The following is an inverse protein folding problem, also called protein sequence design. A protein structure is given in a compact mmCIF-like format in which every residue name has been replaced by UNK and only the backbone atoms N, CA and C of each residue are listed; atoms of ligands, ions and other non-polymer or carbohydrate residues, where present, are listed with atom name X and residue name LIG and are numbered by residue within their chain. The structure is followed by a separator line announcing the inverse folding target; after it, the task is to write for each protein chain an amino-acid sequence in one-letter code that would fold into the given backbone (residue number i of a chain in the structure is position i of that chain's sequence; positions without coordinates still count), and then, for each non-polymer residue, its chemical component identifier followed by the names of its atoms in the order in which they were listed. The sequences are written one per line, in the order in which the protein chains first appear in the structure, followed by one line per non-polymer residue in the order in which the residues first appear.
data_IF_343402875112
#
_entry.id   IF_343402875112
#
_cell.length_a   1.000
_cell.length_b   1.000
_cell.length_c   1.000
_cell.angle_alpha   90.00
_cell.angle_beta   90.00
_cell.angle_gamma   90.00
#
_symmetry.space_group_name_H-M   'P 1'
#
loop_
_entity.id
_entity.type
_entity.pdbx_description
1 polymer ?
#
# COMPACT_ATOMS: atom_id res chain seq x y z
N UNK A 1 15.58 -27.53 16.32
CA UNK A 1 13.92 -27.06 15.81
C UNK A 1 14.49 -27.44 14.23
N UNK A 2 13.17 -28.03 13.27
CA UNK A 2 13.60 -28.32 12.00
C UNK A 2 13.73 -27.21 11.18
N UNK A 3 14.41 -27.67 10.16
CA UNK A 3 14.34 -26.29 8.56
C UNK A 3 13.33 -25.62 8.56
N UNK A 4 12.30 -26.64 8.46
CA UNK A 4 10.85 -26.65 7.86
C UNK A 4 10.13 -25.94 8.88
N UNK A 5 10.42 -26.03 10.81
CA UNK A 5 9.65 -25.11 11.66
C UNK A 5 10.07 -23.94 11.05
N UNK A 6 11.49 -23.43 11.35
CA UNK A 6 12.31 -22.21 11.22
C UNK A 6 11.33 -21.62 9.92
N UNK A 7 11.16 -22.27 8.57
CA UNK A 7 10.65 -21.31 7.40
C UNK A 7 9.41 -21.21 7.43
N UNK A 8 8.21 -21.90 8.54
CA UNK A 8 7.12 -21.69 8.69
C UNK A 8 6.87 -20.23 9.56
N UNK A 9 8.15 -20.33 10.45
CA UNK A 9 7.85 -19.23 11.37
C UNK A 9 8.14 -17.70 10.65
N UNK A 10 9.09 -18.08 9.74
CA UNK A 10 9.63 -16.71 9.36
C UNK A 10 9.19 -16.33 8.44
N UNK A 11 7.68 -17.29 7.43
CA UNK A 11 6.65 -16.57 6.93
C UNK A 11 5.17 -15.96 7.90
N UNK A 12 5.33 -16.71 8.84
CA UNK A 12 4.65 -16.03 9.59
C UNK A 12 4.61 -14.48 10.48
N UNK A 13 5.80 -14.91 10.53
CA UNK A 13 6.25 -13.44 11.30
C UNK A 13 6.40 -12.52 10.02
N UNK A 14 6.85 -12.61 9.14
CA UNK A 14 6.85 -11.77 7.55
C UNK A 14 5.40 -11.42 7.59
N UNK A 15 4.67 -12.21 7.70
CA UNK A 15 3.15 -11.65 7.28
C UNK A 15 2.25 -10.99 7.89
N UNK A 16 2.37 -11.94 8.78
CA UNK A 16 1.79 -10.88 10.62
C UNK A 16 2.36 -9.67 11.09
N UNK A 17 4.21 -9.17 10.50
CA UNK A 17 4.56 -7.72 10.35
C UNK A 17 3.94 -7.20 9.44
N UNK A 18 4.02 -7.44 8.31
CA UNK A 18 2.77 -6.58 7.34
C UNK A 18 1.78 -6.68 7.49
N UNK A 19 0.69 -7.39 7.88
CA UNK A 19 -0.33 -7.29 9.00
C UNK A 19 -0.85 -6.59 9.56
N UNK A 20 0.06 -6.22 10.45
CA UNK A 20 -0.03 -5.46 11.58
C UNK A 20 0.43 -3.90 11.60
N UNK A 21 1.44 -4.12 10.63
CA UNK A 21 1.72 -2.16 10.06
C UNK A 21 0.64 -1.60 9.27
N UNK A 22 -0.21 -2.50 7.98
CA UNK A 22 -0.58 -2.21 7.28
C UNK A 22 -2.61 -1.92 8.12
N UNK A 23 -2.58 -2.49 9.24
CA UNK A 23 -3.86 -2.61 9.91
C UNK A 23 -3.50 -0.65 10.86
N UNK A 24 -2.24 -0.84 11.34
CA UNK A 24 -1.90 0.67 11.70
C UNK A 24 -2.31 1.54 11.34
N UNK A 25 -1.72 1.64 9.61
CA UNK A 25 -2.04 2.66 8.45
C UNK A 25 -3.42 2.98 8.15
N UNK A 26 -4.39 1.52 7.76
CA UNK A 26 -5.62 2.11 7.67
C UNK A 26 -6.16 2.07 8.95
N UNK A 27 -5.80 1.79 9.72
CA UNK A 27 -6.71 2.47 11.46
C UNK A 27 -6.12 4.05 11.50
N UNK A 28 -5.20 4.65 11.22
CA UNK A 28 -4.97 6.05 11.66
C UNK A 28 -5.55 6.83 10.40
N UNK A 29 -5.35 5.99 8.92
CA UNK A 29 -6.23 6.63 8.11
C UNK A 29 -7.84 7.08 8.57
N UNK A 30 -8.19 5.59 8.93
CA UNK A 30 -10.20 5.85 9.08
C UNK A 30 -10.01 7.01 10.57
N UNK A 31 -9.42 6.94 11.10
CA UNK A 31 -9.10 7.72 12.54
C UNK A 31 -8.88 9.30 12.14
N UNK A 32 -8.04 9.45 11.42
CA UNK A 32 -7.56 10.45 10.56
C UNK A 32 -8.21 11.06 8.67
N UNK A 33 -9.50 10.61 9.13
CA UNK A 33 -10.00 10.64 7.51
C UNK A 33 -10.19 11.77 6.91
N UNK A 34 -10.16 12.72 7.23
CA UNK A 34 -10.36 14.26 6.83
C UNK A 34 -8.69 14.64 6.17
N UNK A 35 -8.07 14.45 7.76
CA UNK A 35 -6.50 14.54 6.82
C UNK A 35 -5.89 14.01 5.80
N UNK A 36 -6.26 12.46 5.32
CA UNK A 36 -5.75 11.80 4.47
C UNK A 36 -6.78 12.58 2.79
N UNK A 37 -7.94 12.86 3.19
CA UNK A 37 -8.59 13.32 2.35
C UNK A 37 -7.83 15.08 1.57
N UNK A 38 -7.68 15.36 2.87
CA UNK A 38 -6.68 16.39 2.63
C UNK A 38 -5.37 16.42 1.77
N UNK A 39 -4.36 15.45 2.15
CA UNK A 39 -3.62 14.91 1.17
C UNK A 39 -3.45 14.82 0.28
N UNK A 40 -4.54 13.93 0.20
CA UNK A 40 -4.87 13.21 -1.40
C UNK A 40 -5.11 14.39 -2.37
N UNK A 41 -6.32 15.60 -1.62
CA UNK A 41 -6.21 16.42 -2.21
C UNK A 41 -5.41 17.52 -2.84
N UNK A 42 -4.55 17.30 -2.06
CA UNK A 42 -2.92 18.48 -2.06
C UNK A 42 -2.65 17.89 -3.47
N UNK A 43 -2.26 16.03 -3.56
CA UNK A 43 -1.90 15.47 -4.88
C UNK A 43 -2.78 15.93 -5.73
N UNK A 44 -3.81 15.66 -5.91
CA UNK A 44 -4.94 15.74 -6.67
C UNK A 44 -4.97 17.42 -7.63
N UNK A 45 -4.49 17.98 -6.57
CA UNK A 45 -4.22 19.62 -6.74
C UNK A 45 -3.31 20.56 -7.33
N UNK A 46 -2.49 19.17 -7.45
CA UNK A 46 -0.72 19.50 -7.76
C UNK A 46 -0.30 20.65 -7.04
N UNK A 47 -1.20 20.85 -5.85
CA UNK A 47 -0.66 21.97 -5.11
C UNK A 47 0.74 22.38 -4.48
N UNK A 48 1.97 21.44 -4.49
CA UNK A 48 3.36 21.08 -3.82
C UNK A 48 4.18 22.18 -5.49
N UNK A 49 3.41 22.29 -6.76
CA UNK A 49 3.98 22.87 -7.74
C UNK A 49 3.68 24.19 -7.96
N UNK A 50 2.87 24.68 -6.99
CA UNK A 50 2.74 26.11 -6.63
C UNK A 50 3.48 26.59 -5.88
N UNK A 51 4.11 26.57 -5.00
CA UNK A 51 5.04 26.16 -3.94
C UNK A 51 6.14 27.28 -4.04
N UNK A 52 6.98 27.98 -4.08
CA UNK A 52 8.15 28.52 -4.60
C UNK A 52 9.15 27.70 -4.42
N UNK A 53 10.42 28.07 -5.42
CA UNK A 53 9.98 28.52 -6.80
C UNK A 53 8.84 27.49 -7.35
N UNK A 54 7.80 28.04 -8.03
CA UNK A 54 6.70 27.93 -8.91
C UNK A 54 7.18 26.73 -9.95
N UNK A 55 6.61 25.65 -10.06
CA UNK A 55 7.03 24.71 -11.51
C UNK A 55 5.61 24.65 -12.40
N UNK A 56 5.73 25.41 -13.54
CA UNK A 56 5.08 25.45 -14.68
C UNK A 56 5.33 24.28 -15.45
N UNK A 57 3.82 23.63 -15.96
CA UNK A 57 4.05 21.94 -16.39
C UNK A 57 2.79 22.01 -16.96
N UNK A 58 2.87 21.72 -18.61
CA UNK A 58 1.37 20.97 -18.90
C UNK A 58 0.78 19.85 -18.30
N UNK A 59 1.43 19.39 -17.41
CA UNK A 59 0.28 18.34 -16.95
C UNK A 59 -0.21 18.86 -15.48
N UNK A 60 -0.37 20.03 -15.28
CA UNK A 60 -1.24 20.63 -14.61
C UNK A 60 -2.61 20.75 -15.07
N UNK A 61 -2.64 20.98 -16.17
CA UNK A 61 -4.08 20.70 -16.59
C UNK A 61 -4.98 19.21 -16.27
N UNK A 62 -4.09 18.54 -15.61
CA UNK A 62 -4.88 17.12 -14.83
C UNK A 62 -5.67 17.51 -13.67
N UNK A 63 -5.51 18.72 -12.90
CA UNK A 63 -5.89 19.39 -11.83
C UNK A 63 -6.89 18.44 -11.35
N UNK A 64 -7.66 18.29 -10.07
CA UNK A 64 -9.43 17.87 -9.96
C UNK A 64 -9.37 18.78 -8.53
N UNK A 65 -10.00 19.81 -8.77
CA UNK A 65 -10.35 20.64 -7.55
C UNK A 65 -11.37 19.97 -6.78
N UNK A 66 -12.40 19.35 -7.11
CA UNK A 66 -14.06 18.81 -6.59
C UNK A 66 -12.86 17.72 -5.68
N UNK A 67 -13.83 18.49 -4.32
CA UNK A 67 -13.74 17.50 -2.80
C UNK A 67 -13.96 16.59 -3.05
N UNK A 68 -14.84 16.27 -3.74
CA UNK A 68 -15.80 14.49 -3.45
C UNK A 68 -15.38 13.90 -4.16
N UNK A 69 -14.35 13.94 -5.22
CA UNK A 69 -12.88 13.23 -6.02
C UNK A 69 -11.96 12.74 -5.00
N UNK A 70 -11.46 13.92 -3.91
CA UNK A 70 -10.75 13.71 -2.97
C UNK A 70 -11.27 12.84 -2.32
N UNK A 71 -12.29 12.80 -1.60
CA UNK A 71 -12.77 11.90 -0.66
C UNK A 71 -13.12 10.54 -0.93
N UNK A 72 -13.58 10.26 -2.56
CA UNK A 72 -13.50 8.65 -3.36
C UNK A 72 -12.08 8.35 -3.17
N UNK A 73 -11.26 8.68 -3.64
CA UNK A 73 -10.25 8.23 -4.03
C UNK A 73 -9.56 7.78 -2.82
N UNK A 74 -9.56 8.88 -1.66
CA UNK A 74 -9.15 8.56 -0.16
C UNK A 74 -9.76 7.51 0.58
N UNK A 75 -11.19 7.26 -0.12
CA UNK A 75 -11.61 5.92 0.53
C UNK A 75 -11.79 4.88 -0.45
N UNK A 76 -11.25 4.84 -1.82
CA UNK A 76 -10.70 3.79 -2.18
C UNK A 76 -9.63 3.14 -1.36
N UNK A 77 -8.54 3.81 -1.55
CA UNK A 77 -7.06 3.50 -1.03
C UNK A 77 -7.51 3.25 0.06
N UNK A 78 -8.39 3.94 1.17
CA UNK A 78 -8.26 3.02 2.42
C UNK A 78 -9.08 1.70 2.33
N UNK A 79 -9.95 1.14 1.67
CA UNK A 79 -10.74 0.72 1.65
C UNK A 79 -9.45 -0.94 0.82
N UNK A 80 -8.98 -0.40 0.22
CA UNK A 80 -7.61 -1.24 -0.57
C UNK A 80 -6.88 -1.66 0.78
N UNK A 81 -6.40 -0.54 1.45
CA UNK A 81 -5.54 -0.82 2.71
C UNK A 81 -6.09 -2.35 3.45
N UNK A 82 -7.80 -1.83 3.58
CA UNK A 82 -8.19 -2.58 5.13
C UNK A 82 -7.93 -4.09 4.03
N UNK A 83 -8.91 -4.20 3.18
CA UNK A 83 -9.04 -5.43 2.37
C UNK A 83 -7.46 -6.15 2.12
N UNK A 84 -6.07 -5.39 1.55
CA UNK A 84 -4.89 -6.22 1.62
C UNK A 84 -4.46 -6.65 3.50
N UNK A 85 -4.90 -5.83 4.65
CA UNK A 85 -4.16 -6.17 5.63
C UNK A 85 -4.92 -7.05 6.43
N UNK A 86 -6.51 -7.25 6.18
CA UNK A 86 -7.50 -8.38 6.07
C UNK A 86 -7.04 -9.66 5.44
N UNK A 87 -6.76 -9.77 4.23
CA UNK A 87 -6.20 -10.90 3.98
C UNK A 87 -4.37 -11.27 4.21
N UNK A 88 -3.72 -10.21 4.50
CA UNK A 88 -2.42 -11.15 5.26
C UNK A 88 -2.75 -11.42 6.41
N UNK A 89 -3.70 -10.91 7.17
CA UNK A 89 -3.97 -11.31 8.61
C UNK A 89 -4.42 -13.39 8.15
N UNK A 90 -5.50 -13.16 7.34
CA UNK A 90 -5.58 -14.67 7.19
C UNK A 90 -4.55 -15.72 6.24
N UNK A 91 -3.39 -14.83 5.83
CA UNK A 91 -2.28 -15.84 5.52
C UNK A 91 -1.62 -16.44 6.55
N UNK A 92 -1.42 -15.40 7.30
CA UNK A 92 -0.36 -15.45 8.91
C UNK A 92 -1.22 -16.55 9.41
N UNK A 93 -2.20 -16.23 9.53
CA UNK A 93 -2.89 -17.41 10.40
C UNK A 93 -3.05 -18.40 9.42
N UNK A 94 -3.63 -18.48 8.21
CA UNK A 94 -3.04 -20.00 7.99
C UNK A 94 -1.28 -21.09 8.01
N UNK A 95 -0.49 -20.02 8.03
CA UNK A 95 0.93 -20.54 8.22
C UNK A 95 1.08 -21.06 9.72
N UNK A 96 -0.03 -20.08 10.89
CA UNK A 96 -0.10 -21.31 12.40
C UNK A 96 -1.16 -22.25 12.19
N UNK A 97 -1.31 -22.65 10.77
CA UNK A 97 -2.19 -24.06 11.12
C UNK A 97 -4.13 -23.61 10.53
N UNK A 98 -4.74 -22.41 10.06
CA UNK A 98 -6.07 -22.34 9.69
C UNK A 98 -6.49 -22.48 8.61
N UNK A 99 -5.03 -22.70 7.49
CA UNK A 99 -5.52 -23.26 5.98
C UNK A 99 -4.77 -24.44 5.60
N UNK A 100 -5.55 -25.26 4.90
CA UNK A 100 -4.50 -26.39 3.94
C UNK A 100 -3.91 -25.60 3.28
N UNK A 101 -3.98 -24.30 2.19
CA UNK A 101 -2.98 -23.32 1.23
C UNK A 101 -2.63 -22.57 1.40
N UNK A 102 -1.83 -22.09 2.82
CA UNK A 102 -0.99 -21.09 3.23
C UNK A 102 -0.46 -20.21 2.31
N UNK A 103 0.62 -20.81 1.41
CA UNK A 103 1.17 -20.37 0.31
C UNK A 103 -0.14 -19.58 -0.78
N UNK A 104 -0.71 -20.00 -1.08
CA UNK A 104 -1.62 -19.85 -1.94
C UNK A 104 -2.69 -18.41 -1.48
N UNK A 105 -2.77 -18.43 -0.09
CA UNK A 105 -3.63 -17.29 0.84
C UNK A 105 -2.32 -16.09 0.89
N UNK A 106 -1.17 -16.28 0.83
CA UNK A 106 -0.22 -15.88 1.04
C UNK A 106 -0.03 -14.81 -0.39
N UNK A 107 0.17 -15.60 -1.20
CA UNK A 107 0.43 -15.08 -2.81
C UNK A 107 -0.76 -13.63 -3.00
N UNK A 108 -1.87 -14.79 -2.92
CA UNK A 108 -3.30 -13.78 -2.79
C UNK A 108 -3.15 -12.10 -2.35
N UNK A 109 -2.96 -12.22 -1.20
CA UNK A 109 -2.65 -11.20 -0.24
C UNK A 109 -1.22 -10.51 -0.41
N UNK A 110 -0.45 -11.06 -0.39
CA UNK A 110 0.83 -9.69 -1.07
C UNK A 110 0.16 -9.21 -2.77
N UNK A 111 -0.19 -9.75 -3.60
CA UNK A 111 -0.79 -9.57 -4.74
C UNK A 111 -1.35 -7.70 -4.33
N UNK A 112 -2.12 -8.81 -3.34
CA UNK A 112 -3.16 -7.41 -3.05
C UNK A 112 -2.25 -6.14 -2.58
N UNK A 113 -1.56 -6.34 -1.60
CA UNK A 113 -0.61 -5.36 -1.08
C UNK A 113 -0.24 -4.60 -2.37
N UNK A 114 0.46 -5.58 -3.18
CA UNK A 114 1.49 -5.18 -4.45
C UNK A 114 0.51 -3.99 -5.66
N UNK A 115 -0.76 -4.19 -5.48
CA UNK A 115 -2.01 -3.98 -6.56
C UNK A 115 -2.21 -2.34 -5.70
N UNK A 116 -2.17 -2.03 -4.53
CA UNK A 116 -2.75 -1.11 -3.65
C UNK A 116 -1.53 -0.26 -3.53
N UNK A 117 0.01 -1.13 -3.14
CA UNK A 117 1.03 0.01 -3.59
C UNK A 117 1.12 0.81 -5.45
N UNK A 118 0.68 -0.13 -6.20
CA UNK A 118 0.99 0.34 -7.80
C UNK A 118 -0.44 1.43 -7.70
N UNK A 119 -1.63 1.10 -7.22
CA UNK A 119 -2.68 1.98 -7.50
C UNK A 119 -1.97 3.48 -7.22
N UNK A 120 -1.87 3.33 -5.87
CA UNK A 120 -0.79 4.78 -5.62
C UNK A 120 0.14 5.37 -6.08
N UNK A 121 1.25 4.28 -6.77
CA UNK A 121 2.14 5.05 -7.39
C UNK A 121 1.70 5.62 -8.99
N UNK A 122 0.54 4.62 -9.62
CA UNK A 122 0.03 5.25 -10.93
C UNK A 122 -0.96 6.54 -10.25
N UNK A 123 -1.21 6.36 -9.86
CA UNK A 123 -2.02 7.66 -9.05
C UNK A 123 -1.39 9.36 -8.70
N UNK A 124 -0.28 9.28 -8.17
CA UNK A 124 0.71 10.05 -7.74
C UNK A 124 1.55 10.39 -9.10
N UNK A 125 2.12 9.29 -9.94
CA UNK A 125 3.11 9.60 -11.04
C UNK A 125 1.55 10.43 -12.54
N UNK A 126 0.39 10.30 -12.26
CA UNK A 126 -0.66 10.26 -12.96
C UNK A 126 -0.85 12.52 -12.71
N UNK A 127 -0.36 12.85 -10.90
CA UNK A 127 -0.55 14.19 -11.04
C UNK A 127 0.86 14.62 -10.94
N UNK A 128 2.25 13.76 -11.56
CA UNK A 128 3.46 14.15 -11.42
C UNK A 128 3.88 14.82 -9.73
N UNK A 129 3.24 14.29 -8.69
CA UNK A 129 4.24 14.19 -7.18
C UNK A 129 5.63 13.77 -7.36
N UNK A 130 6.04 13.22 -8.03
CA UNK A 130 7.57 12.98 -8.02
C UNK A 130 8.45 14.19 -8.48
N UNK A 131 7.67 15.73 -8.91
CA UNK A 131 8.56 16.55 -8.89
C UNK A 131 8.87 17.42 -7.79
N UNK A 132 8.11 17.47 -7.00
CA UNK A 132 8.20 17.58 -5.24
C UNK A 132 8.05 16.80 -3.97
N UNK A 133 7.68 15.29 -4.47
CA UNK A 133 7.38 14.48 -3.47
C UNK A 133 8.00 13.29 -3.52
N UNK A 134 9.13 12.95 -4.19
CA UNK A 134 9.80 11.84 -4.29
C UNK A 134 9.70 10.82 -2.94
N UNK A 135 10.30 11.13 -1.91
CA UNK A 135 9.87 10.57 -0.94
C UNK A 135 8.27 9.44 -1.11
N UNK A 136 7.08 10.01 -1.39
CA UNK A 136 6.15 9.40 -1.94
C UNK A 136 6.45 8.40 -2.59
N UNK A 137 7.19 8.69 -3.83
CA UNK A 137 7.04 7.65 -4.45
C UNK A 137 7.75 6.71 -4.52
N UNK A 138 8.91 6.97 -4.03
CA UNK A 138 10.21 5.82 -3.29
C UNK A 138 9.38 5.16 -2.34
N UNK A 139 8.42 5.04 -1.33
CA UNK A 139 7.80 4.11 -0.23
C UNK A 139 7.22 3.86 -1.16
N UNK A 140 6.25 3.94 -2.47
CA UNK A 140 5.34 2.80 -3.42
C UNK A 140 6.02 1.59 -4.11
N UNK A 141 7.39 2.50 -4.60
CA UNK A 141 8.45 1.79 -4.90
C UNK A 141 8.69 0.70 -3.92
N UNK A 142 9.43 0.77 -2.83
CA UNK A 142 9.80 0.18 -1.83
C UNK A 142 8.91 -1.20 -1.33
N UNK A 143 7.90 -0.68 -1.08
CA UNK A 143 6.10 -1.89 -1.20
C UNK A 143 5.71 -2.66 -1.89
N UNK A 144 6.50 -1.82 -3.53
CA UNK A 144 6.37 -3.13 -4.28
C UNK A 144 7.19 -3.96 -4.54
N UNK A 145 8.53 -3.48 -4.56
CA UNK A 145 9.61 -4.34 -3.77
C UNK A 145 9.34 -5.54 -2.64
N UNK A 146 9.13 -4.78 -1.44
CA UNK A 146 8.25 -5.87 -0.25
C UNK A 146 7.62 -6.76 -0.67
N UNK A 147 6.36 -6.62 -1.14
CA UNK A 147 5.86 -7.51 -1.76
C UNK A 147 6.13 -8.45 -2.82
N UNK A 148 6.71 -8.06 -3.46
CA UNK A 148 7.51 -8.95 -4.72
C UNK A 148 8.03 -10.22 -3.94
N UNK A 149 9.54 -9.66 -3.39
CA UNK A 149 10.70 -10.30 -2.53
C UNK A 149 9.91 -11.38 -1.23
N UNK A 150 8.61 -10.63 -1.02
CA UNK A 150 7.99 -11.38 0.19
C UNK A 150 6.91 -12.91 -0.46
N UNK A 151 6.34 -12.34 -1.47
CA UNK A 151 5.95 -13.38 -2.58
C UNK A 151 6.45 -14.25 -3.07
N UNK A 152 7.79 -14.42 -3.57
CA UNK A 152 8.83 -15.20 -3.69
C UNK A 152 9.12 -16.24 -2.22
N UNK A 153 9.56 -15.56 -1.44
CA UNK A 153 9.50 -16.18 -0.11
C UNK A 153 8.52 -17.37 0.49
N UNK A 154 7.34 -16.40 0.33
CA UNK A 154 6.29 -17.33 1.14
C UNK A 154 6.05 -18.77 -0.48
N UNK A 155 6.51 -18.87 -1.07
CA UNK A 155 6.64 -19.22 -2.42
C UNK A 155 7.94 -20.65 -2.04
N UNK A 156 8.73 -19.89 -1.30
CA UNK A 156 9.66 -21.21 -1.22
C UNK A 156 9.14 -22.28 -0.41
N UNK A 157 9.73 -23.61 -0.60
CA UNK A 157 9.26 -24.79 -0.33
C UNK A 157 9.95 -25.37 0.79
N UNK A 158 8.49 -25.93 2.04
CA UNK A 158 9.05 -26.07 3.28
C UNK A 158 10.03 -27.37 3.15
#
# INVERSE_FOLDING_TARGET
MSPAFSLIAFKFVLLAGLAAWLSLVAFNNLVAFRNGVFAIGQIMRMAPLDQAPAIQTPLQRRRVEAAHWHRAVFALVLIAEAVSAALLWAAAFGYAGASAEPAALATIALTALMATSLLMLLGGSWFAYYIRQDNLQTTHFVLIGVAAVATIAVNLRV
#
